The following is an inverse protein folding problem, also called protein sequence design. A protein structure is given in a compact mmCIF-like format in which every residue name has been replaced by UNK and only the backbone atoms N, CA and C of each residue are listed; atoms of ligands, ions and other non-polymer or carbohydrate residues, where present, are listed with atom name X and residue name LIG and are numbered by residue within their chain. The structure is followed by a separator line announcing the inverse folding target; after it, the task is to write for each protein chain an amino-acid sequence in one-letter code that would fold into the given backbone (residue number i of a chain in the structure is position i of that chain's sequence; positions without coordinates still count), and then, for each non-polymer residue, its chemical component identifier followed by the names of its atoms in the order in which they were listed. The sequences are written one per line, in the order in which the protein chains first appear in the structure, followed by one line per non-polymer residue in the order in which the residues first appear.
data_IF_736505059484
#
_entry.id   IF_736505059484
#
_cell.length_a   1.000
_cell.length_b   1.000
_cell.length_c   1.000
_cell.angle_alpha   90.00
_cell.angle_beta   90.00
_cell.angle_gamma   90.00
#
_symmetry.space_group_name_H-M   'P 1'
#
loop_
_entity.id
_entity.type
_entity.pdbx_description
1 polymer ?
#
# COMPACT_ATOMS: atom_id res chain seq x y z
N UNK A 1 4.96 -23.09 -7.43
CA UNK A 1 5.25 -21.91 -8.85
C UNK A 1 4.13 -21.20 -9.33
N UNK A 2 3.18 -21.85 -9.62
CA UNK A 2 1.60 -20.36 -9.82
C UNK A 2 1.65 -19.98 -8.57
N UNK A 3 1.43 -20.10 -7.29
CA UNK A 3 0.20 -19.86 -6.08
C UNK A 3 1.91 -18.89 -5.39
N UNK A 4 2.97 -19.11 -5.64
CA UNK A 4 4.25 -17.58 -5.49
C UNK A 4 3.96 -16.87 -6.81
N UNK A 5 3.55 -16.98 -7.71
CA UNK A 5 3.64 -15.80 -8.62
C UNK A 5 2.70 -15.13 -8.42
N UNK A 6 1.21 -15.58 -8.04
CA UNK A 6 0.04 -15.26 -8.12
C UNK A 6 -0.19 -14.03 -6.62
N UNK A 7 0.49 -14.29 -5.43
CA UNK A 7 1.02 -13.39 -4.35
C UNK A 7 2.10 -12.87 -5.02
N UNK A 8 3.33 -12.70 -5.67
CA UNK A 8 3.70 -11.63 -5.81
C UNK A 8 2.43 -10.72 -6.72
N UNK A 9 2.10 -10.86 -7.16
CA UNK A 9 1.51 -10.14 -8.44
C UNK A 9 0.10 -9.10 -7.22
N UNK A 10 -0.07 -9.78 -6.20
CA UNK A 10 -1.19 -8.95 -5.46
C UNK A 10 -0.86 -7.77 -5.25
N UNK A 11 0.23 -7.37 -4.46
CA UNK A 11 0.58 -5.83 -4.16
C UNK A 11 0.69 -5.06 -5.36
N UNK A 12 0.93 -5.55 -6.55
CA UNK A 12 0.69 -4.16 -7.63
C UNK A 12 -0.43 -3.54 -7.85
N UNK A 13 -1.90 -4.24 -7.07
CA UNK A 13 -2.66 -3.28 -8.02
C UNK A 13 -2.85 -2.28 -7.18
N UNK A 14 -2.88 -2.52 -5.40
CA UNK A 14 -2.77 -1.44 -4.63
C UNK A 14 -1.65 -0.24 -5.06
N UNK A 15 -0.34 -0.62 -5.33
CA UNK A 15 0.54 0.50 -5.98
C UNK A 15 0.23 0.83 -6.89
N UNK A 16 -0.37 0.40 -7.95
CA UNK A 16 -1.00 0.78 -9.30
C UNK A 16 -2.31 1.75 -9.18
N UNK A 17 -2.83 2.10 -8.26
CA UNK A 17 -4.37 2.51 -7.54
C UNK A 17 -3.39 3.85 -7.34
N UNK A 18 -2.62 3.16 -6.44
CA UNK A 18 -2.11 4.58 -5.87
C UNK A 18 -1.21 5.70 -6.68
N UNK A 19 -0.71 5.02 -7.30
CA UNK A 19 0.23 5.68 -8.61
C UNK A 19 -0.69 6.53 -9.49
N UNK A 20 -2.11 5.47 -9.71
CA UNK A 20 -2.87 6.27 -11.02
C UNK A 20 -3.67 7.70 -10.05
N UNK A 21 -4.01 7.89 -8.35
CA UNK A 21 -4.51 8.60 -7.75
C UNK A 21 -3.11 10.00 -7.44
N UNK A 22 -2.35 9.82 -7.27
CA UNK A 22 -1.22 11.04 -7.55
C UNK A 22 -1.10 11.71 -8.85
N UNK A 23 -1.29 11.43 -9.74
CA UNK A 23 -1.00 12.96 -10.86
C UNK A 23 -2.40 13.25 -10.85
N UNK A 24 -3.59 12.22 -10.52
CA UNK A 24 -5.11 12.90 -10.37
C UNK A 24 -5.19 13.79 -9.74
N UNK A 25 -4.42 13.80 -8.34
CA UNK A 25 -4.61 14.44 -7.13
C UNK A 25 -3.63 15.80 -7.27
N UNK A 26 -2.56 15.61 -8.34
CA UNK A 26 -2.31 16.67 -8.54
C UNK A 26 -2.78 18.19 -9.70
N UNK A 27 -3.71 16.84 -10.77
CA UNK A 27 -4.47 17.74 -11.39
C UNK A 27 -5.61 18.42 -11.17
N UNK A 28 -5.95 17.85 -9.88
CA UNK A 28 -7.10 18.59 -9.08
C UNK A 28 -6.64 19.29 -8.60
N UNK A 29 -5.71 19.47 -7.48
CA UNK A 29 -5.26 20.84 -6.85
C UNK A 29 -4.76 21.89 -7.90
N UNK A 30 -4.62 21.83 -9.09
CA UNK A 30 -3.82 22.92 -9.75
C UNK A 30 -2.42 22.61 -10.19
N UNK A 31 -2.18 21.74 -9.47
CA UNK A 31 -0.22 21.77 -9.08
C UNK A 31 0.71 21.64 -10.59
N UNK A 32 1.24 22.27 -10.76
CA UNK A 32 2.07 22.42 -12.15
C UNK A 32 3.34 20.67 -11.54
N UNK A 33 3.57 19.95 -12.60
CA UNK A 33 4.60 19.32 -12.76
C UNK A 33 5.78 19.79 -12.72
N UNK A 34 6.93 19.57 -11.83
CA UNK A 34 8.31 19.89 -11.23
C UNK A 34 9.36 18.70 -10.99
N UNK A 35 10.34 19.05 -11.33
CA UNK A 35 11.43 17.71 -11.04
C UNK A 35 10.88 16.99 -9.52
N UNK A 36 10.75 17.60 -8.45
CA UNK A 36 10.07 17.28 -7.60
C UNK A 36 9.32 16.64 -7.65
N UNK A 37 7.86 16.84 -7.69
CA UNK A 37 6.99 16.16 -7.98
C UNK A 37 6.83 14.41 -9.06
N UNK A 38 7.89 15.01 -9.85
CA UNK A 38 8.21 14.07 -10.65
C UNK A 38 8.80 12.40 -10.12
N UNK A 39 9.62 13.05 -9.01
CA UNK A 39 10.44 12.17 -8.41
C UNK A 39 9.42 11.83 -6.87
N UNK A 40 8.44 12.19 -6.69
CA UNK A 40 7.20 11.35 -5.91
C UNK A 40 7.20 10.23 -6.27
N UNK A 41 7.09 9.78 -7.64
CA UNK A 41 6.08 8.64 -8.38
C UNK A 41 7.10 7.48 -8.05
N UNK A 42 8.93 7.55 -7.31
CA UNK A 42 9.73 7.24 -6.83
C UNK A 42 9.57 6.44 -5.41
N UNK A 43 9.21 7.89 -4.61
CA UNK A 43 8.41 7.98 -3.61
C UNK A 43 7.46 6.86 -3.25
N UNK A 44 6.35 7.37 -3.84
CA UNK A 44 5.27 6.40 -3.56
C UNK A 44 5.53 5.29 -3.64
N UNK A 45 6.65 4.43 -4.91
CA UNK A 45 7.13 3.30 -4.98
C UNK A 45 7.20 2.33 -3.98
N UNK A 46 8.05 3.11 -2.73
CA UNK A 46 9.17 2.72 -2.52
C UNK A 46 8.20 2.60 -1.25
N UNK A 47 7.63 3.52 -0.39
CA UNK A 47 6.01 3.62 0.63
C UNK A 47 5.28 2.68 0.20
N UNK A 48 5.17 2.73 -0.64
CA UNK A 48 3.72 1.73 -0.86
C UNK A 48 3.87 0.40 -1.01
N UNK A 49 5.13 -0.16 -1.50
CA UNK A 49 5.53 -1.37 -1.58
C UNK A 49 6.12 -2.20 -0.33
N UNK A 50 6.72 -0.96 0.68
CA UNK A 50 7.12 -1.16 1.97
C UNK A 50 6.14 -1.71 2.37
N UNK A 51 4.72 -0.77 2.83
CA UNK A 51 3.57 -1.66 3.40
C UNK A 51 3.13 -2.96 2.89
N UNK A 52 2.60 -3.16 1.70
CA UNK A 52 2.10 -3.64 1.28
C UNK A 52 3.16 -5.23 1.41
N UNK A 53 4.29 -5.30 1.34
CA UNK A 53 5.21 -6.15 1.66
C UNK A 53 5.17 -6.74 2.81
N UNK A 54 5.22 -6.08 4.23
CA UNK A 54 5.16 -6.13 5.53
C UNK A 54 3.95 -7.41 5.21
N UNK A 55 2.72 -7.00 5.40
CA UNK A 55 1.49 -7.51 5.41
C UNK A 55 1.62 -8.83 4.70
N UNK A 56 1.93 -8.80 3.23
CA UNK A 56 2.04 -9.61 2.44
C UNK A 56 2.88 -10.78 3.28
N UNK A 57 3.90 -10.48 3.81
CA UNK A 57 5.26 -11.36 4.61
C UNK A 57 4.69 -12.06 5.70
N UNK A 58 3.89 -11.11 6.56
CA UNK A 58 3.26 -11.33 7.69
C UNK A 58 2.05 -12.41 7.71
N UNK A 59 1.26 -12.17 6.39
CA UNK A 59 0.52 -13.37 5.98
C UNK A 59 1.01 -14.57 5.84
N UNK A 60 1.63 -14.64 4.99
CA UNK A 60 2.65 -15.81 4.59
C UNK A 60 2.86 -16.48 5.76
N UNK A 61 4.07 -16.29 6.60
CA UNK A 61 4.03 -16.81 8.00
C UNK A 61 3.09 -17.29 8.54
N UNK A 62 1.95 -16.64 8.60
CA UNK A 62 0.44 -17.39 9.15
C UNK A 62 0.01 -17.96 8.72
N UNK A 63 -0.03 -18.43 7.53
CA UNK A 63 -0.50 -19.80 6.54
C UNK A 63 0.52 -20.70 6.97
N UNK A 64 1.79 -20.44 6.85
CA UNK A 64 2.51 -21.73 7.17
C UNK A 64 2.45 -21.96 8.49
N UNK A 65 2.14 -21.16 9.44
CA UNK A 65 1.97 -21.86 10.38
C UNK A 65 0.35 -22.83 10.50
N UNK A 66 -0.14 -22.96 9.54
CA UNK A 66 -1.36 -23.50 9.32
C UNK A 66 -3.26 -23.04 9.63
N UNK A 67 -2.88 -21.64 9.86
CA UNK A 67 -3.96 -20.85 9.88
C UNK A 67 -5.11 -20.57 8.12
N UNK A 68 -5.94 -20.62 8.39
CA UNK A 68 -6.86 -20.15 7.17
C UNK A 68 -6.68 -18.77 6.63
N UNK A 69 -6.65 -18.88 5.05
CA UNK A 69 -6.65 -17.28 4.54
C UNK A 69 -7.53 -16.15 5.31
N UNK A 70 -8.73 -16.40 5.68
CA UNK A 70 -9.51 -15.39 6.97
C UNK A 70 -8.52 -15.12 7.91
N UNK A 71 -8.35 -16.38 9.11
CA UNK A 71 -7.52 -15.55 10.24
C UNK A 71 -6.17 -15.16 9.84
N UNK A 72 -5.06 -16.06 9.02
CA UNK A 72 -3.85 -15.22 8.63
C UNK A 72 -3.75 -14.13 8.24
N UNK A 73 -4.80 -13.44 7.09
CA UNK A 73 -4.93 -11.69 7.14
C UNK A 73 -5.39 -10.82 8.23
N UNK A 74 -6.30 -11.83 8.99
CA UNK A 74 -6.52 -10.61 10.10
C UNK A 74 -5.28 -10.61 11.18
N UNK A 75 -4.50 -11.70 11.75
CA UNK A 75 -3.60 -11.61 12.29
C UNK A 75 -2.61 -10.80 11.95
N UNK A 76 -2.28 -10.73 10.37
CA UNK A 76 -1.49 -10.03 9.89
C UNK A 76 -1.51 -8.35 9.95
N UNK A 77 -2.93 -7.89 9.77
CA UNK A 77 -3.29 -6.89 9.47
C UNK A 77 -3.11 -6.11 10.55
N UNK A 78 -3.45 -7.24 12.07
CA UNK A 78 -3.59 -6.27 13.29
C UNK A 78 -2.22 -6.35 13.79
N UNK A 79 -1.43 -7.47 13.73
CA UNK A 79 0.09 -7.18 14.21
C UNK A 79 0.97 -6.10 13.45
N UNK A 80 1.25 -6.32 11.85
CA UNK A 80 1.79 -5.48 11.07
C UNK A 80 1.58 -4.31 11.41
N UNK A 81 -0.45 -4.01 11.43
CA UNK A 81 -0.95 -2.77 10.40
C UNK A 81 -0.55 -1.67 11.49
N UNK A 82 -0.26 -1.89 12.81
CA UNK A 82 -0.34 -0.99 13.56
C UNK A 82 1.10 0.06 13.43
N UNK A 83 2.28 -0.99 13.13
CA UNK A 83 3.22 -0.55 12.94
C UNK A 83 3.70 0.65 12.21
N UNK A 84 2.81 -0.20 10.65
CA UNK A 84 2.72 0.38 9.35
C UNK A 84 2.22 2.03 9.39
N UNK A 85 1.17 2.03 10.56
CA UNK A 85 0.22 3.06 10.70
C UNK A 85 1.03 4.16 11.46
N UNK A 86 1.74 3.65 12.48
CA UNK A 86 2.74 4.79 13.21
C UNK A 86 4.10 4.85 12.20
N UNK A 87 4.36 3.96 11.82
CA UNK A 87 5.60 4.18 10.26
C UNK A 87 4.81 5.35 9.42
N UNK A 88 3.52 5.44 8.86
CA UNK A 88 2.76 6.21 7.53
C UNK A 88 2.60 7.52 8.63
N UNK A 89 1.78 7.62 9.42
CA UNK A 89 1.90 9.08 10.46
C UNK A 89 3.01 9.69 10.78
N UNK A 90 4.32 8.61 10.77
CA UNK A 90 5.25 9.75 11.55
C UNK A 90 5.96 10.42 9.59
N UNK A 91 5.81 9.65 8.63
CA UNK A 91 6.08 9.92 7.45
C UNK A 91 5.65 10.83 7.01
N UNK A 92 3.84 11.21 7.44
CA UNK A 92 3.06 12.33 7.29
C UNK A 92 3.67 13.67 8.14
N UNK A 93 3.40 13.15 9.26
CA UNK A 93 4.00 14.51 9.95
C UNK A 93 5.41 14.47 9.68
N UNK A 94 6.35 14.34 9.32
CA UNK A 94 7.73 14.92 8.52
C UNK A 94 7.72 15.68 7.38
N UNK A 95 6.25 15.31 6.81
CA UNK A 95 6.36 15.84 5.71
C UNK A 95 5.24 16.98 5.45
N UNK A 96 4.57 17.29 5.94
CA UNK A 96 3.42 17.98 6.43
C UNK A 96 4.26 19.45 6.88
N UNK A 97 5.42 19.18 7.43
CA UNK A 97 5.97 20.35 7.77
C UNK A 97 6.53 20.92 7.11
N UNK A 98 6.49 20.50 5.33
CA UNK A 98 7.19 21.14 4.44
C UNK A 98 5.81 21.71 3.57
N UNK A 99 4.59 22.06 4.16
CA UNK A 99 3.36 22.37 3.72
C UNK A 99 3.71 23.97 4.34
N UNK A 100 3.92 24.08 5.56
CA UNK A 100 4.17 25.34 5.44
C UNK A 100 5.45 26.34 5.28
N UNK A 101 6.40 25.48 4.44
CA UNK A 101 7.22 26.73 3.91
C UNK A 101 6.88 27.83 3.21
N UNK A 102 7.72 28.57 2.95
CA UNK A 102 7.57 29.58 1.96
C UNK A 102 7.87 29.19 0.60
N UNK A 103 8.63 28.52 0.34
CA UNK A 103 8.67 27.68 -0.80
C UNK A 103 8.14 27.16 -1.68
N UNK A 104 6.97 27.78 -2.31
CA UNK A 104 6.08 26.54 -3.10
C UNK A 104 6.54 25.53 -3.86
N UNK A 105 7.39 25.54 -4.19
CA UNK A 105 7.94 23.88 -5.01
C UNK A 105 8.02 23.35 -3.67
N UNK A 106 8.52 23.30 -2.45
CA UNK A 106 8.60 22.12 -1.32
C UNK A 106 6.82 21.94 -0.69
N UNK A 107 6.35 23.01 -0.82
CA UNK A 107 5.05 23.13 -0.22
C UNK A 107 4.18 21.99 -0.87
N UNK A 108 4.04 22.22 -2.05
CA UNK A 108 3.40 21.01 -3.21
C UNK A 108 4.22 19.84 -3.14
N UNK A 109 5.44 19.62 -3.06
CA UNK A 109 6.16 18.61 -2.55
C UNK A 109 5.59 17.68 -1.24
N UNK A 110 5.67 18.60 -0.44
CA UNK A 110 4.97 18.23 1.13
C UNK A 110 3.41 17.45 1.09
N UNK A 111 3.03 18.25 0.58
CA UNK A 111 1.33 17.99 0.73
C UNK A 111 0.85 16.74 -0.28
N UNK A 112 1.70 16.49 -1.53
CA UNK A 112 1.25 15.38 -1.77
C UNK A 112 2.12 14.28 -1.81
N UNK A 113 3.59 14.41 -1.07
CA UNK A 113 3.77 13.58 -0.76
C UNK A 113 2.77 12.72 0.72
N UNK A 114 2.38 13.90 1.66
CA UNK A 114 1.37 13.29 2.42
C UNK A 114 -0.17 12.79 2.68
N UNK A 115 -0.53 13.27 0.76
CA UNK A 115 -1.44 12.29 0.33
C UNK A 115 -1.49 11.08 -0.14
N UNK A 116 -0.38 11.31 -0.86
CA UNK A 116 0.27 9.83 -1.47
C UNK A 116 0.97 8.71 0.07
N UNK A 117 1.35 8.72 0.85
CA UNK A 117 1.39 8.08 2.20
C UNK A 117 0.06 8.01 2.59
N UNK A 118 -1.08 8.95 2.62
CA UNK A 118 -2.22 8.22 3.03
C UNK A 118 -2.86 7.26 2.39
N UNK A 119 -2.96 7.69 0.71
CA UNK A 119 -2.98 6.63 0.08
C UNK A 119 -3.17 5.62 -0.36
N UNK A 120 -1.38 5.15 -0.22
CA UNK A 120 -0.50 3.65 0.36
C UNK A 120 -0.86 3.38 1.61
N UNK A 121 -0.91 3.76 2.83
CA UNK A 121 -1.24 2.95 3.42
C UNK A 121 -2.98 2.83 4.47
N UNK A 122 -3.94 3.79 3.60
CA UNK A 122 -5.30 3.14 3.06
C UNK A 122 -5.39 1.78 2.40
N UNK A 123 -5.01 2.15 1.22
CA UNK A 123 -4.86 1.28 0.18
C UNK A 123 -3.82 -0.45 1.03
N UNK A 124 -2.72 -0.76 1.32
CA UNK A 124 -2.44 -1.55 2.17
C UNK A 124 -3.28 -2.16 3.30
N UNK A 125 -4.10 -1.06 3.64
CA UNK A 125 -5.06 -2.07 4.78
C UNK A 125 -5.94 -2.44 4.57
N UNK A 126 -6.87 -2.03 3.14
CA UNK A 126 -7.60 -2.01 2.89
C UNK A 126 -7.84 -2.95 1.81
N UNK A 127 -7.15 -2.90 0.65
CA UNK A 127 -7.71 -3.28 -0.78
C UNK A 127 -6.74 -4.62 -0.74
N UNK A 128 -5.71 -4.53 -0.05
CA UNK A 128 -4.65 -5.75 -0.39
C UNK A 128 -4.98 -6.55 0.58
N UNK A 129 -5.80 -6.67 1.90
CA UNK A 129 -6.54 -7.98 2.80
C UNK A 129 -7.69 -8.06 1.62
N UNK A 130 -8.35 -7.33 1.25
CA UNK A 130 -10.00 -7.56 0.89
C UNK A 130 -9.16 -8.37 -0.91
N UNK A 131 -8.36 -8.31 -1.29
CA UNK A 131 -7.55 -9.23 -2.69
C UNK A 131 -6.94 -10.71 -2.31
N UNK A 132 -6.89 -10.60 -1.38
CA UNK A 132 -5.69 -11.90 -0.81
C UNK A 132 -7.18 -12.62 -0.43
N UNK A 133 -7.81 -12.10 0.17
CA UNK A 133 -9.39 -13.56 0.72
C UNK A 133 -10.12 -13.17 -0.25
N UNK A 134 -10.25 -12.57 -1.71
CA UNK A 134 -11.43 -12.40 -2.92
C UNK A 134 -10.21 -13.85 -3.74
N UNK A 135 -8.85 -13.44 -3.95
CA UNK A 135 -7.91 -14.13 -4.38
C UNK A 135 -8.11 -16.10 -4.16
N UNK A 136 -8.20 -15.75 -2.98
CA UNK A 136 -8.41 -17.03 -2.16
C UNK A 136 -9.70 -18.00 -2.80
N UNK A 137 -10.80 -17.22 -2.39
CA UNK A 137 -12.53 -17.52 -2.75
C UNK A 137 -12.64 -17.69 -4.70
N UNK A 138 -11.95 -17.15 -5.55
CA UNK A 138 -12.07 -17.30 -6.49
C UNK A 138 -10.81 -18.47 -6.90
N UNK A 139 -10.08 -18.90 -6.74
CA UNK A 139 -8.75 -19.94 -7.41
C UNK A 139 -8.37 -20.82 -6.27
N UNK A 140 -9.31 -20.70 -5.13
CA UNK A 140 -9.23 -21.89 -3.66
C UNK A 140 -10.25 -22.85 -3.67
N UNK A 141 -11.44 -22.51 -4.27
CA UNK A 141 -12.55 -23.41 -4.68
C UNK A 141 -12.29 -24.56 -5.35
N UNK A 142 -11.46 -24.48 -5.76
CA UNK A 142 -11.08 -25.87 -7.16
C UNK A 142 -10.33 -27.19 -6.11
N UNK A 143 -10.14 -26.75 -4.91
CA UNK A 143 -8.90 -27.89 -4.13
C UNK A 143 -9.74 -29.10 -3.13
N UNK A 144 -11.45 -28.68 -3.17
CA UNK A 144 -11.83 -29.06 -2.03
C UNK A 144 -13.13 -30.18 -2.65
N UNK A 145 -13.13 -30.45 -3.83
CA UNK A 145 -13.85 -31.48 -5.06
C UNK A 145 -13.12 -32.58 -5.36
N UNK A 146 -11.79 -33.01 -4.60
CA UNK A 146 -10.98 -34.33 -5.07
C UNK A 146 -10.73 -34.72 -3.45
N UNK A 147 -11.73 -35.53 -2.48
CA UNK A 147 -11.39 -36.21 -1.60
C UNK A 147 -12.94 -36.60 -1.60
#
# INVERSE_FOLDING_TARGET
VYRDLKMALLPILPIAIVLGLSPLTLHLLGESYNPLTIALSSLVLGVGTEFTILILERFKEEQQLGKSTEEAIIVAVTNVGQAITASGLTVIGGFAALIFTSFPVLSSFGLITVLDTLYSLIAALTILPAMIVISDKWFGGSKNKAK
#
